data_IF_810002988784
#
_entry.id   IF_810002988784
#
_cell.length_a   1.000
_cell.length_b   1.000
_cell.length_c   1.000
_cell.angle_alpha   90.00
_cell.angle_beta   90.00
_cell.angle_gamma   90.00
#
_symmetry.space_group_name_H-M   'P 1'
#
loop_
_entity.id
_entity.type
_entity.pdbx_description
1 polymer ?
#
# COMPACT_ATOMS: atom_id res chain seq x y z
N UNK A 1 -16.22 13.84 22.30
CA UNK A 1 -14.88 13.73 22.57
C UNK A 1 -14.80 12.96 21.20
N UNK A 2 -13.26 13.44 20.61
CA UNK A 2 -13.11 13.06 19.32
C UNK A 2 -12.34 11.66 19.53
N UNK A 3 -12.94 10.69 20.09
CA UNK A 3 -11.97 9.29 20.70
C UNK A 3 -12.99 8.15 20.04
N UNK A 4 -14.21 9.06 19.36
CA UNK A 4 -15.58 7.55 19.67
C UNK A 4 -16.32 8.04 18.53
N UNK A 5 -16.99 7.20 17.59
CA UNK A 5 -18.32 7.81 17.20
C UNK A 5 -18.72 6.30 16.95
N UNK A 6 -20.35 6.88 17.29
CA UNK A 6 -21.63 5.55 17.70
C UNK A 6 -22.41 5.99 16.55
N UNK A 7 -22.73 4.51 16.13
CA UNK A 7 -23.59 4.76 14.62
C UNK A 7 -24.64 3.79 14.71
N UNK A 8 -25.88 4.18 14.99
CA UNK A 8 -27.11 3.40 15.26
C UNK A 8 -27.27 2.60 13.73
N UNK A 9 -27.75 1.39 13.55
CA UNK A 9 -28.73 0.57 12.51
C UNK A 9 -29.80 1.39 11.78
N UNK A 10 -30.16 1.69 10.44
CA UNK A 10 -30.98 2.45 9.66
C UNK A 10 -31.68 1.76 9.06
N UNK A 11 -32.90 1.66 9.41
CA UNK A 11 -33.72 0.59 9.15
C UNK A 11 -34.08 0.22 7.31
N UNK A 12 -34.48 1.82 6.40
CA UNK A 12 -34.75 1.64 5.89
C UNK A 12 -33.53 1.46 4.81
N UNK A 13 -32.46 1.83 4.85
CA UNK A 13 -31.50 1.03 4.09
C UNK A 13 -31.18 0.69 3.02
N UNK A 14 -31.01 1.12 1.23
CA UNK A 14 -31.49 0.86 0.24
C UNK A 14 -30.96 -0.72 0.17
N UNK A 15 -29.79 -1.50 0.65
CA UNK A 15 -29.47 -2.63 1.19
C UNK A 15 -30.02 -3.73 2.16
N UNK A 16 -30.95 -3.37 2.25
CA UNK A 16 -31.69 -3.65 3.85
C UNK A 16 -31.02 -3.28 5.49
N UNK A 17 -31.85 -3.84 5.96
CA UNK A 17 -31.48 -2.75 7.68
C UNK A 17 -30.23 -4.00 8.13
N UNK A 18 -29.66 -3.50 8.52
CA UNK A 18 -28.14 -4.27 9.08
C UNK A 18 -28.30 -4.70 10.15
N UNK A 19 -28.01 -6.29 10.46
CA UNK A 19 -27.87 -7.12 11.14
C UNK A 19 -27.61 -6.54 12.42
N UNK A 20 -26.76 -5.46 12.98
CA UNK A 20 -26.33 -5.42 14.18
C UNK A 20 -26.90 -4.02 14.70
N UNK A 21 -27.66 -3.81 15.84
CA UNK A 21 -28.24 -2.77 16.60
C UNK A 21 -27.47 -1.24 16.35
N UNK A 22 -26.02 -1.61 16.56
CA UNK A 22 -25.02 -0.27 17.05
C UNK A 22 -23.91 -0.67 16.49
N UNK A 23 -23.16 0.18 15.79
CA UNK A 23 -21.21 0.08 15.63
C UNK A 23 -20.86 1.16 16.14
N UNK A 24 -19.55 0.85 16.86
CA UNK A 24 -18.76 2.08 18.19
C UNK A 24 -17.86 1.72 16.92
N UNK A 25 -17.36 3.11 16.40
CA UNK A 25 -16.32 3.42 16.09
C UNK A 25 -15.12 3.51 16.69
N UNK A 26 -13.92 3.69 17.40
CA UNK A 26 -12.71 3.87 18.42
C UNK A 26 -11.81 4.39 17.27
N UNK A 27 -11.19 5.27 18.00
CA UNK A 27 -9.43 5.93 16.95
C UNK A 27 -8.37 5.10 17.91
N UNK A 28 -7.89 4.21 18.12
CA UNK A 28 -6.68 4.08 18.81
C UNK A 28 -5.37 3.80 17.89
N UNK A 29 -4.47 3.93 18.59
CA UNK A 29 -3.04 3.87 18.09
C UNK A 29 -3.21 2.38 17.32
N UNK A 30 -2.26 3.09 15.91
CA UNK A 30 -2.33 1.83 15.20
C UNK A 30 -1.40 -0.06 15.78
N UNK A 31 -0.39 0.51 16.72
CA UNK A 31 0.46 -0.33 17.49
C UNK A 31 -0.27 -1.51 18.31
N UNK A 32 -1.72 -0.68 18.70
CA UNK A 32 -2.68 -1.66 19.63
C UNK A 32 -3.27 -2.42 19.25
N UNK A 33 -3.77 -2.24 17.99
CA UNK A 33 -4.99 -2.54 16.75
C UNK A 33 -5.16 -4.60 17.31
N UNK A 34 -3.93 -5.15 16.82
CA UNK A 34 -4.17 -6.59 16.78
C UNK A 34 -4.14 -7.00 18.75
N UNK A 35 -3.32 -6.74 19.66
CA UNK A 35 -3.57 -6.68 20.98
C UNK A 35 -4.76 -6.77 21.25
N UNK A 36 -5.93 -5.28 20.92
CA UNK A 36 -6.88 -5.08 21.33
C UNK A 36 -8.14 -5.73 21.22
N UNK A 37 -7.79 -6.54 20.08
CA UNK A 37 -8.51 -7.78 18.94
C UNK A 37 -8.31 -9.05 20.14
N UNK A 38 -6.88 -9.48 20.00
CA UNK A 38 -6.91 -10.62 20.73
C UNK A 38 -7.34 -10.85 22.16
N UNK A 39 -7.97 -9.26 22.76
CA UNK A 39 -7.97 -9.51 24.15
C UNK A 39 -9.67 -9.23 24.31
N UNK A 40 -10.05 -9.12 23.29
CA UNK A 40 -11.44 -8.97 23.37
C UNK A 40 -11.95 -7.57 23.27
N UNK A 41 -11.34 -6.40 23.10
CA UNK A 41 -11.77 -5.53 23.87
C UNK A 41 -12.24 -4.58 22.42
N UNK A 42 -12.30 -5.56 21.43
CA UNK A 42 -12.90 -4.73 19.37
C UNK A 42 -12.32 -6.09 19.14
N UNK A 43 -14.20 -6.12 18.47
CA UNK A 43 -14.57 -7.10 16.95
C UNK A 43 -13.69 -7.05 16.08
N UNK A 44 -12.88 -5.74 15.67
CA UNK A 44 -12.45 -5.48 14.19
C UNK A 44 -12.05 -4.00 14.12
N UNK A 45 -11.17 -4.14 13.01
CA UNK A 45 -10.58 -2.83 12.63
C UNK A 45 -10.73 -2.23 11.69
N UNK A 46 -10.74 -1.31 11.08
CA UNK A 46 -10.98 -0.79 9.84
C UNK A 46 -9.77 0.10 9.30
N UNK A 47 -8.25 -1.11 8.99
CA UNK A 47 -7.34 -0.35 8.68
C UNK A 47 -6.42 -1.53 7.44
N UNK A 48 -5.76 -1.17 6.60
CA UNK A 48 -4.95 -1.93 5.73
C UNK A 48 -3.85 -2.55 7.01
N UNK A 49 -3.84 -3.59 7.81
CA UNK A 49 -3.00 -4.65 8.32
C UNK A 49 -1.54 -4.98 7.42
N UNK A 50 -0.30 -4.86 8.02
CA UNK A 50 0.41 -4.98 7.73
C UNK A 50 1.10 -6.75 7.03
N UNK A 51 1.74 -7.03 6.75
CA UNK A 51 1.93 -8.40 7.03
C UNK A 51 2.62 -8.88 8.06
N UNK A 52 3.47 -8.20 9.03
CA UNK A 52 3.77 -8.91 10.39
C UNK A 52 2.61 -8.19 11.16
N UNK A 53 1.65 -7.57 10.51
CA UNK A 53 0.21 -7.68 11.87
C UNK A 53 -0.52 -8.61 11.65
N UNK A 54 -0.49 -9.36 10.54
CA UNK A 54 -1.09 -10.87 10.09
C UNK A 54 -0.37 -12.09 10.53
N UNK A 55 1.18 -11.70 10.69
CA UNK A 55 2.29 -12.84 11.67
C UNK A 55 1.42 -12.69 12.89
N UNK A 56 1.98 -11.62 13.68
CA UNK A 56 1.40 -11.50 14.82
C UNK A 56 0.16 -11.89 15.43
N UNK A 57 -1.63 -11.17 14.68
CA UNK A 57 -2.35 -11.95 14.72
C UNK A 57 -2.52 -13.30 15.03
N UNK A 58 -1.94 -14.01 13.63
CA UNK A 58 -1.83 -15.74 14.04
C UNK A 58 -1.45 -16.25 14.95
N UNK A 59 -0.19 -15.67 15.63
CA UNK A 59 0.66 -15.82 16.52
C UNK A 59 -0.13 -15.73 17.95
N UNK A 60 -1.18 -14.97 17.89
CA UNK A 60 -2.12 -14.71 19.31
C UNK A 60 -3.41 -15.47 18.87
N UNK A 61 -3.45 -16.12 18.24
CA UNK A 61 -4.52 -17.27 18.14
C UNK A 61 -5.65 -16.55 17.32
N UNK A 62 -5.66 -15.76 16.86
CA UNK A 62 -6.78 -15.16 15.93
C UNK A 62 -6.52 -15.39 14.41
N UNK A 63 -8.15 -15.65 13.90
CA UNK A 63 -7.89 -16.38 12.78
C UNK A 63 -7.61 -15.33 11.79
N UNK A 64 -7.04 -15.43 10.19
CA UNK A 64 -6.78 -14.37 9.49
C UNK A 64 -6.94 -15.18 8.17
N UNK A 65 -7.44 -14.00 7.69
CA UNK A 65 -8.14 -14.93 6.18
C UNK A 65 -7.63 -13.75 5.18
N UNK A 66 -6.50 -14.19 4.18
CA UNK A 66 -5.97 -13.65 2.98
C UNK A 66 -6.87 -13.72 1.93
N UNK A 67 -6.92 -12.87 0.95
CA UNK A 67 -7.37 -12.95 -0.37
C UNK A 67 -6.42 -13.40 -1.51
N UNK A 68 -6.68 -14.25 -1.89
CA UNK A 68 -6.39 -14.65 -3.26
C UNK A 68 -5.63 -13.52 -4.57
N UNK A 69 -6.51 -12.80 -4.35
CA UNK A 69 -6.32 -11.40 -5.53
C UNK A 69 -6.00 -10.75 -5.09
N UNK A 70 -4.97 -9.55 -5.85
CA UNK A 70 -4.37 -8.30 -5.31
C UNK A 70 -5.76 -6.93 -5.27
N UNK A 71 -5.50 -6.81 -3.83
CA UNK A 71 -6.76 -5.64 -3.55
C UNK A 71 -6.63 -4.30 -3.88
N UNK A 72 -4.99 -4.39 -3.45
CA UNK A 72 -4.34 -2.66 -3.45
C UNK A 72 -2.78 -2.67 -4.55
N UNK A 73 -2.81 -1.42 -4.67
CA UNK A 73 -2.07 -1.26 -5.59
C UNK A 73 -0.81 -0.09 -4.96
N UNK A 74 0.52 -0.11 -4.02
CA UNK A 74 1.06 0.68 -4.52
C UNK A 74 1.86 1.40 -4.97
N UNK A 75 1.60 3.10 -4.86
CA UNK A 75 1.77 3.72 -6.14
C UNK A 75 2.96 5.07 -5.52
N UNK A 76 3.88 5.07 -6.03
CA UNK A 76 4.83 6.39 -6.06
C UNK A 76 4.84 7.23 -7.18
N UNK A 77 3.79 8.49 -6.63
CA UNK A 77 3.23 9.50 -6.96
C UNK A 77 4.51 10.83 -7.53
N UNK A 78 4.89 10.74 -8.81
CA UNK A 78 6.23 11.86 -9.06
C UNK A 78 5.23 13.21 -9.73
N UNK A 79 5.90 14.02 -9.30
CA UNK A 79 5.31 15.87 -9.47
C UNK A 79 5.67 16.04 -10.96
N UNK A 80 4.82 15.86 -11.59
CA UNK A 80 5.56 16.74 -13.26
C UNK A 80 5.83 17.90 -13.25
N UNK A 81 5.37 18.26 -12.51
CA UNK A 81 6.13 19.93 -12.44
C UNK A 81 7.56 20.24 -12.11
N UNK A 82 8.38 18.98 -11.56
CA UNK A 82 9.39 19.24 -10.91
C UNK A 82 10.02 18.51 -11.61
N UNK A 83 9.43 17.23 -12.34
CA UNK A 83 10.12 16.13 -12.97
C UNK A 83 9.12 16.10 -14.47
N UNK A 84 9.84 17.31 -15.25
CA UNK A 84 8.58 17.04 -16.18
C UNK A 84 9.43 16.27 -17.39
N UNK A 85 10.18 15.99 -17.57
CA UNK A 85 10.44 15.21 -18.64
C UNK A 85 10.43 13.49 -18.63
N UNK A 86 9.59 12.96 -19.27
CA UNK A 86 9.11 11.59 -19.83
C UNK A 86 9.86 10.83 -19.59
N UNK A 87 11.66 11.23 -19.64
CA UNK A 87 12.50 9.97 -20.01
C UNK A 87 12.94 9.90 -18.62
N UNK A 88 13.17 10.82 -17.72
CA UNK A 88 13.59 10.82 -16.09
C UNK A 88 12.10 9.37 -15.37
N UNK A 89 11.37 10.09 -15.61
CA UNK A 89 10.18 9.26 -14.50
C UNK A 89 10.17 8.00 -15.50
N UNK A 90 10.44 7.48 -16.33
CA UNK A 90 10.51 6.74 -17.30
C UNK A 90 11.84 5.61 -16.25
N UNK A 91 13.17 6.30 -16.51
CA UNK A 91 14.46 5.56 -15.93
C UNK A 91 14.12 5.29 -14.01
N UNK A 92 13.23 6.56 -13.79
CA UNK A 92 12.98 5.90 -12.19
C UNK A 92 12.52 4.55 -11.94
N UNK A 93 11.94 4.80 -13.02
CA UNK A 93 10.43 2.87 -13.09
C UNK A 93 11.29 1.85 -13.13
N UNK A 94 12.54 1.85 -14.31
CA UNK A 94 13.28 1.43 -14.87
C UNK A 94 14.21 0.47 -13.67
N UNK A 95 14.62 1.81 -12.26
CA UNK A 95 15.60 1.65 -11.61
C UNK A 95 15.41 1.06 -10.35
N UNK A 96 14.03 0.98 -10.22
CA UNK A 96 13.00 0.84 -8.37
C UNK A 96 12.99 -1.02 -8.42
N UNK A 97 13.58 -1.53 -8.13
CA UNK A 97 13.80 -3.06 -7.58
C UNK A 97 11.96 -3.43 -6.92
N UNK A 98 10.91 -3.51 -7.68
CA UNK A 98 9.93 -3.97 -7.35
C UNK A 98 9.91 -5.38 -6.30
N UNK A 99 10.73 -6.15 -7.35
CA UNK A 99 10.82 -7.94 -7.03
C UNK A 99 11.83 -7.66 -5.27
N UNK A 100 12.43 -7.17 -4.50
CA UNK A 100 12.84 -6.63 -4.12
C UNK A 100 11.97 -5.87 -2.68
N UNK A 101 11.37 -5.08 -3.34
CA UNK A 101 10.00 -4.49 -2.16
C UNK A 101 9.21 -5.42 -2.13
N UNK A 102 8.24 -6.11 -2.99
CA UNK A 102 7.41 -7.10 -2.80
C UNK A 102 8.04 -8.12 -1.59
N UNK A 103 9.72 -9.02 -1.86
CA UNK A 103 10.15 -9.30 -1.06
C UNK A 103 10.27 -9.22 0.70
N UNK A 104 10.92 -7.59 0.73
CA UNK A 104 11.03 -7.09 2.26
C UNK A 104 9.96 -6.72 2.62
N UNK A 105 9.02 -6.27 1.99
CA UNK A 105 7.67 -5.57 2.59
C UNK A 105 6.43 -6.36 2.34
N UNK A 106 6.34 -7.63 1.88
CA UNK A 106 5.23 -8.41 1.53
C UNK A 106 5.69 -9.80 1.74
N UNK A 107 6.94 -9.93 2.18
CA UNK A 107 7.27 -11.77 2.36
C UNK A 107 6.77 -12.54 0.74
N UNK A 108 7.25 -11.65 -0.13
CA UNK A 108 6.90 -12.32 -1.88
C UNK A 108 5.63 -12.16 -1.58
N UNK A 109 4.70 -12.09 -1.02
CA UNK A 109 3.16 -11.91 -1.22
C UNK A 109 2.50 -10.94 -2.36
N UNK A 110 2.74 -10.31 -3.19
CA UNK A 110 2.43 -9.78 -4.28
C UNK A 110 3.14 -9.83 -5.29
N UNK A 111 2.18 -8.66 -6.43
CA UNK A 111 3.04 -9.15 -8.07
C UNK A 111 3.15 -7.44 -8.17
N UNK A 112 4.43 -7.64 -8.77
CA UNK A 112 4.57 -5.81 -9.48
C UNK A 112 4.31 -5.86 -10.87
N UNK A 113 3.51 -4.88 -10.82
CA UNK A 113 2.41 -4.12 -11.65
C UNK A 113 3.26 -2.80 -12.26
N UNK A 114 2.83 -2.78 -13.42
CA UNK A 114 3.42 -2.08 -14.37
C UNK A 114 2.62 -0.38 -14.42
N UNK A 115 1.22 -0.44 -14.09
CA UNK A 115 0.75 0.58 -14.22
C UNK A 115 0.02 0.52 -12.81
N UNK A 116 -0.62 1.68 -11.91
CA UNK A 116 -1.64 1.71 -11.20
C UNK A 116 -2.81 0.88 -10.91
N UNK A 117 -2.87 0.56 -12.05
CA UNK A 117 -3.90 -0.44 -12.26
C UNK A 117 -3.93 -1.88 -11.49
N UNK A 118 -4.98 -2.53 -10.75
CA UNK A 118 -5.21 -3.72 -10.00
C UNK A 118 -4.19 -5.27 -11.57
N UNK A 119 -3.39 -5.67 -11.37
CA UNK A 119 -3.15 -7.02 -12.05
C UNK A 119 -4.29 -7.82 -12.14
N UNK A 120 -4.65 -8.25 -13.60
CA UNK A 120 -5.70 -8.94 -13.73
C UNK A 120 -7.22 -8.93 -13.27
N UNK A 121 -7.14 -7.21 -13.26
CA UNK A 121 -8.48 -6.55 -13.73
C UNK A 121 -9.32 -6.53 -14.77
N UNK A 122 -10.52 -6.04 -14.96
CA UNK A 122 -10.66 -5.62 -16.33
C UNK A 122 -10.07 -4.93 -17.23
N UNK A 123 -9.14 -3.86 -16.48
CA UNK A 123 -8.97 -2.48 -16.09
C UNK A 123 -7.34 -3.02 -16.49
N UNK A 124 -6.77 -3.99 -16.78
CA UNK A 124 -5.45 -4.25 -16.70
C UNK A 124 -5.10 -4.57 -18.19
N UNK A 125 -4.04 -3.62 -18.87
CA UNK A 125 -3.76 -3.73 -19.80
C UNK A 125 -2.07 -4.87 -20.14
N UNK A 126 -2.17 -5.84 -19.58
CA UNK A 126 -0.91 -6.09 -19.51
C UNK A 126 0.21 -6.10 -19.34
N UNK A 127 0.75 -4.65 -19.37
CA UNK A 127 1.97 -4.07 -19.43
C UNK A 127 3.10 -4.68 -18.40
N UNK A 128 4.10 -5.29 -19.02
CA UNK A 128 5.09 -5.48 -18.00
C UNK A 128 6.07 -4.13 -17.70
N UNK A 129 6.23 -3.96 -16.73
CA UNK A 129 8.01 -3.59 -16.57
C UNK A 129 8.98 -4.10 -15.71
N UNK A 130 10.01 -5.00 -16.51
CA UNK A 130 11.04 -5.50 -15.13
C UNK A 130 12.04 -4.47 -14.85
N UNK A 131 12.98 -4.50 -13.76
CA UNK A 131 14.05 -3.76 -13.71
C UNK A 131 14.88 -3.81 -14.63
N UNK A 132 15.17 -2.68 -15.22
CA UNK A 132 16.56 -2.08 -15.82
C UNK A 132 17.36 -1.43 -15.58
N UNK A 133 18.63 -1.82 -15.06
CA UNK A 133 19.31 -0.45 -14.59
C UNK A 133 20.21 0.74 -15.74
N UNK A 134 20.72 -0.63 -16.86
CA UNK A 134 21.23 0.19 -17.77
C UNK A 134 20.13 0.74 -18.55
N UNK A 135 18.92 0.69 -18.90
CA UNK A 135 18.19 1.39 -19.70
C UNK A 135 17.61 2.62 -18.64
N UNK A 136 17.78 2.40 -17.63
CA UNK A 136 17.18 3.96 -16.87
C UNK A 136 18.36 4.61 -16.95
N UNK A 137 19.80 4.18 -16.61
CA UNK A 137 20.82 5.35 -17.11
C UNK A 137 21.03 5.94 -18.63
N UNK A 138 20.76 5.03 -19.56
CA UNK A 138 20.96 5.00 -21.01
C UNK A 138 19.20 6.79 -21.02
N UNK A 139 18.15 6.45 -20.15
CA UNK A 139 16.88 7.63 -20.36
C UNK A 139 17.56 8.55 -19.65
N UNK A 140 18.34 8.60 -18.62
CA UNK A 140 19.30 9.75 -17.54
C UNK A 140 20.10 10.38 -18.47
N UNK A 141 20.52 9.62 -19.15
CA UNK A 141 21.69 10.49 -20.02
C UNK A 141 21.17 10.92 -21.76
N UNK A 142 20.28 10.51 -22.13
CA UNK A 142 19.42 11.45 -23.04
C UNK A 142 18.74 12.59 -22.64
N UNK A 143 18.39 12.28 -21.18
CA UNK A 143 17.61 13.91 -20.94
C UNK A 143 18.12 14.57 -20.12
N UNK A 144 19.72 14.42 -20.26
CA UNK A 144 20.76 15.23 -19.76
C UNK A 144 20.70 15.35 -18.27
N UNK A 145 20.24 14.29 -17.12
CA UNK A 145 20.11 14.70 -15.76
C UNK A 145 21.19 15.14 -15.67
N UNK A 146 20.92 15.78 -14.87
CA UNK A 146 22.02 16.32 -13.45
C UNK A 146 22.24 15.28 -12.01
N UNK A 147 23.28 14.55 -12.03
CA UNK A 147 23.26 14.00 -11.00
C UNK A 147 23.63 14.42 -9.58
N UNK A 148 23.98 15.75 -9.62
CA UNK A 148 23.62 16.20 -8.42
C UNK A 148 22.45 16.74 -7.93
N UNK A 149 21.17 16.97 -9.00
CA UNK A 149 20.14 17.16 -8.34
C UNK A 149 19.44 16.26 -7.17
N UNK A 150 19.23 16.36 -6.35
CA UNK A 150 18.74 15.78 -5.58
C UNK A 150 16.95 15.78 -5.18
N UNK A 151 15.97 14.73 -5.40
CA UNK A 151 14.73 14.78 -5.50
C UNK A 151 14.35 14.40 -3.71
N UNK A 152 13.58 14.99 -3.40
CA UNK A 152 12.84 14.91 -1.86
C UNK A 152 11.29 14.24 -2.61
N UNK A 153 11.33 13.22 -1.59
CA UNK A 153 10.27 12.07 -1.41
C UNK A 153 9.20 12.33 0.16
N UNK A 154 8.43 12.81 -0.16
CA UNK A 154 7.56 12.74 1.09
C UNK A 154 6.78 11.31 1.17
N UNK A 155 7.05 10.92 2.50
CA UNK A 155 6.43 9.41 2.93
C UNK A 155 6.19 9.16 4.04
N UNK A 156 5.10 8.12 4.38
CA UNK A 156 4.32 8.49 5.66
C UNK A 156 5.22 7.61 6.45
N UNK A 157 5.25 7.32 7.93
CA UNK A 157 5.95 6.43 8.95
C UNK A 157 5.80 5.27 8.72
N UNK A 158 4.77 5.22 8.07
CA UNK A 158 4.23 3.13 7.54
C UNK A 158 4.90 2.79 6.51
N UNK A 159 5.43 3.64 5.68
CA UNK A 159 6.13 3.15 3.68
C UNK A 159 7.59 3.82 4.18
N UNK A 160 8.33 3.83 5.92
CA UNK A 160 9.31 4.08 5.34
C UNK A 160 10.68 2.93 5.21
N UNK A 161 10.48 1.65 5.56
CA UNK A 161 11.10 0.84 5.05
C UNK A 161 10.80 0.70 3.44
N UNK A 162 10.14 1.03 2.48
CA UNK A 162 9.84 0.77 1.06
C UNK A 162 10.41 2.07 0.67
N UNK A 163 10.16 3.53 1.40
CA UNK A 163 11.46 4.44 1.24
C UNK A 163 12.84 4.26 1.01
N UNK A 164 13.23 3.19 2.02
CA UNK A 164 14.69 2.89 2.26
C UNK A 164 15.39 2.02 0.77
N UNK A 165 14.30 1.16 0.74
CA UNK A 165 14.85 0.49 -0.85
C UNK A 165 14.55 1.31 -2.25
N UNK A 166 13.77 1.93 -2.27
CA UNK A 166 13.69 3.30 -3.66
C UNK A 166 14.64 3.95 -3.34
N UNK A 167 15.50 4.47 -2.42
CA UNK A 167 16.23 5.21 -2.38
C UNK A 167 17.51 4.99 -2.97
#
# INVERSE_FOLDING_TARGET
SGSQLELGSFADYQLGAPQFGKLILKVIASTNTITSIAAGEMDGFYQQPTTDDALAAKDMGLTVTESSEPTFVGVFLINNQNVSDKRIRQAMSYAIDKELLIEQNLQGKGVAPATCVIPGSEYDCGLTWSRDVDKAKELLAEAGWDSSRKLKMAVTSARESMAAIIQ
#
